data_IF_454526110000
#
_entry.id   IF_454526110000
#
_cell.length_a   1.000
_cell.length_b   1.000
_cell.length_c   1.000
_cell.angle_alpha   90.00
_cell.angle_beta   90.00
_cell.angle_gamma   90.00
#
_symmetry.space_group_name_H-M   'P 1'
#
loop_
_entity.id
_entity.type
_entity.pdbx_description
1 polymer ?
#
# COMPACT_ATOMS: atom_id res chain seq x y z
N UNK A 1 13.31 1.77 -54.73
CA UNK A 1 12.66 1.38 -53.32
C UNK A 1 13.39 1.34 -52.45
N UNK A 2 14.95 1.79 -52.51
CA UNK A 2 16.02 1.52 -52.05
C UNK A 2 16.68 2.88 -50.69
N UNK A 3 15.79 3.73 -50.87
CA UNK A 3 16.09 5.18 -50.03
C UNK A 3 15.62 4.87 -48.75
N UNK A 4 14.76 4.00 -48.23
CA UNK A 4 14.01 3.94 -47.06
C UNK A 4 15.13 3.02 -45.84
N UNK A 5 15.92 2.26 -46.54
CA UNK A 5 16.90 1.52 -45.75
C UNK A 5 17.82 1.74 -44.77
N UNK A 6 18.70 3.03 -45.80
CA UNK A 6 19.50 4.14 -45.10
C UNK A 6 19.00 4.69 -43.90
N UNK A 7 17.70 5.65 -44.15
CA UNK A 7 17.43 6.16 -43.12
C UNK A 7 17.41 5.75 -41.82
N UNK A 8 17.15 4.49 -41.64
CA UNK A 8 17.22 3.45 -40.42
C UNK A 8 18.71 3.20 -39.74
N UNK A 9 19.69 3.49 -40.64
CA UNK A 9 20.73 2.96 -39.71
C UNK A 9 20.98 3.98 -39.17
N UNK A 10 21.01 5.34 -39.37
CA UNK A 10 21.55 7.00 -38.54
C UNK A 10 20.78 6.28 -37.40
N UNK A 11 19.81 6.29 -36.86
CA UNK A 11 19.10 5.95 -36.04
C UNK A 11 19.64 5.13 -35.05
N UNK A 12 20.06 3.69 -36.15
CA UNK A 12 20.55 2.78 -34.91
C UNK A 12 21.65 2.98 -34.59
N UNK A 13 23.06 3.84 -35.03
CA UNK A 13 23.64 4.26 -34.83
C UNK A 13 23.99 4.83 -33.35
N UNK A 14 23.30 6.02 -33.73
CA UNK A 14 22.92 6.64 -32.39
C UNK A 14 22.10 6.27 -31.06
N UNK A 15 21.34 5.21 -31.24
CA UNK A 15 20.92 4.23 -30.05
C UNK A 15 21.47 3.25 -29.47
N UNK A 16 22.48 2.89 -30.08
CA UNK A 16 23.17 1.84 -29.38
C UNK A 16 24.74 2.22 -28.84
N UNK A 17 24.78 3.49 -29.02
CA UNK A 17 25.89 3.93 -27.90
C UNK A 17 25.19 4.44 -26.78
N UNK A 18 23.33 4.79 -26.46
CA UNK A 18 23.06 5.11 -25.62
C UNK A 18 22.51 3.89 -24.41
N UNK A 19 23.01 2.66 -24.52
CA UNK A 19 22.96 1.81 -23.62
C UNK A 19 21.07 1.20 -23.88
N UNK A 20 21.08 0.28 -23.11
CA UNK A 20 19.53 -0.26 -22.68
C UNK A 20 18.33 0.41 -22.03
N UNK A 21 17.26 0.69 -22.58
CA UNK A 21 16.33 1.74 -21.16
C UNK A 21 15.91 0.72 -20.38
N UNK A 22 16.08 -0.28 -20.36
CA UNK A 22 15.58 -1.23 -19.73
C UNK A 22 16.57 -1.33 -17.96
N UNK A 23 15.87 -1.68 -17.07
CA UNK A 23 16.46 -1.99 -16.15
C UNK A 23 16.70 -3.32 -15.87
N UNK A 24 17.55 -3.77 -14.91
CA UNK A 24 18.48 -5.11 -14.72
C UNK A 24 17.18 -5.87 -13.87
N UNK A 25 15.48 -5.72 -13.64
CA UNK A 25 14.56 -6.56 -12.97
C UNK A 25 15.46 -8.05 -12.71
N UNK A 26 15.01 -8.92 -11.94
CA UNK A 26 15.52 -8.20 -10.40
C UNK A 26 16.06 -7.80 -9.75
N UNK A 27 17.33 -7.76 -10.40
CA UNK A 27 18.55 -7.43 -9.21
C UNK A 27 18.59 -6.07 -9.06
N UNK A 28 18.37 -5.46 -9.62
CA UNK A 28 18.13 -3.75 -9.50
C UNK A 28 16.50 -3.46 -9.44
N UNK A 29 15.74 -2.94 -7.90
CA UNK A 29 14.62 -2.32 -7.68
C UNK A 29 14.37 -1.40 -9.20
N UNK A 30 12.78 -1.84 -9.28
CA UNK A 30 12.81 -0.21 -9.78
C UNK A 30 12.73 1.32 -8.95
N UNK A 31 12.72 2.56 -9.76
CA UNK A 31 13.17 3.54 -9.05
C UNK A 31 11.54 3.94 -8.53
N UNK A 32 11.16 4.08 -7.58
CA UNK A 32 9.87 4.72 -7.06
C UNK A 32 10.20 6.04 -6.97
N UNK A 33 8.79 6.78 -7.20
CA UNK A 33 8.65 8.44 -7.56
C UNK A 33 7.78 8.48 -5.83
N UNK A 34 7.72 9.74 -5.46
CA UNK A 34 7.01 10.20 -4.27
C UNK A 34 5.49 10.66 -4.89
N UNK A 35 4.75 10.08 -3.89
CA UNK A 35 3.10 9.67 -4.27
C UNK A 35 2.87 8.74 -4.70
N UNK A 36 3.44 7.65 -5.47
CA UNK A 36 3.51 6.15 -5.87
C UNK A 36 2.04 5.95 -5.22
N UNK A 37 1.31 5.09 -5.35
CA UNK A 37 0.52 4.51 -4.74
C UNK A 37 0.60 3.33 -4.85
N UNK A 38 1.09 2.48 -3.36
CA UNK A 38 1.41 1.23 -3.71
C UNK A 38 0.43 0.94 -2.12
N UNK A 39 0.53 -0.06 -0.89
CA UNK A 39 -0.27 -0.98 -0.03
C UNK A 39 -0.92 0.33 1.33
N UNK A 40 -1.70 0.16 1.64
CA UNK A 40 -2.56 0.35 3.17
C UNK A 40 -2.04 -0.05 4.05
N UNK A 41 -1.20 0.40 5.11
CA UNK A 41 -0.74 0.08 6.15
C UNK A 41 -1.56 0.84 7.41
N UNK A 42 -1.79 0.33 8.20
CA UNK A 42 -2.73 0.46 9.62
C UNK A 42 -1.78 0.39 11.11
N UNK A 43 -1.94 2.05 11.49
CA UNK A 43 -1.27 1.77 12.83
C UNK A 43 -2.51 1.18 13.61
N UNK A 44 -2.33 0.01 14.01
CA UNK A 44 -3.64 -0.21 15.11
C UNK A 44 -3.84 0.01 16.58
N UNK A 45 -2.94 0.69 17.34
CA UNK A 45 -2.73 1.16 18.39
C UNK A 45 -3.74 2.68 18.13
N UNK A 46 -3.83 3.28 17.16
CA UNK A 46 -4.94 4.60 16.78
C UNK A 46 -5.86 4.34 16.78
N UNK A 47 -6.14 2.82 16.16
CA UNK A 47 -7.87 2.94 15.55
C UNK A 47 -8.45 2.82 16.67
N UNK A 48 -9.72 3.41 16.46
CA UNK A 48 -10.62 3.06 17.35
C UNK A 48 -12.18 2.47 16.58
N UNK A 49 -12.15 1.29 15.66
CA UNK A 49 -12.53 0.76 15.14
C UNK A 49 -13.66 1.17 14.79
N UNK A 50 -13.73 2.36 14.14
CA UNK A 50 -15.08 3.77 13.60
C UNK A 50 -15.93 3.23 12.58
N UNK A 51 -14.92 2.13 11.94
CA UNK A 51 -15.56 1.56 10.66
C UNK A 51 -15.88 2.68 8.98
N UNK A 52 -15.95 3.99 9.45
CA UNK A 52 -15.71 5.08 8.34
C UNK A 52 -15.03 4.52 7.01
N UNK A 53 -13.82 4.04 7.31
CA UNK A 53 -12.85 3.31 6.31
C UNK A 53 -13.07 2.27 5.11
N UNK A 54 -14.35 1.70 6.39
CA UNK A 54 -14.85 0.23 5.22
C UNK A 54 -16.45 0.99 4.42
N UNK A 55 -16.82 1.34 5.20
CA UNK A 55 -18.06 2.24 4.64
C UNK A 55 -17.41 3.78 3.13
N UNK A 56 -16.19 4.07 3.19
CA UNK A 56 -15.75 4.38 2.10
C UNK A 56 -14.89 4.27 1.06
N UNK A 57 -15.08 2.85 1.18
CA UNK A 57 -13.84 1.77 0.39
C UNK A 57 -14.65 1.45 -0.41
N UNK A 58 -14.32 1.87 -2.02
CA UNK A 58 -15.48 1.81 -3.17
C UNK A 58 -15.71 0.00 -3.65
N UNK A 59 -14.66 -0.63 -3.18
CA UNK A 59 -14.40 -1.79 -2.82
C UNK A 59 -14.77 -2.92 -2.05
N UNK A 60 -15.43 -2.49 -0.94
CA UNK A 60 -15.86 -3.11 0.21
C UNK A 60 -14.51 -4.53 0.44
N UNK A 61 -13.60 -3.51 0.31
CA UNK A 61 -12.02 -3.99 0.73
C UNK A 61 -11.59 -4.52 2.05
N UNK A 62 -12.86 -3.65 3.01
CA UNK A 62 -11.87 -3.46 4.04
C UNK A 62 -13.21 -3.99 5.02
N UNK A 63 -13.01 -4.91 6.26
CA UNK A 63 -14.17 -4.86 6.92
C UNK A 63 -13.49 -4.57 8.55
N UNK A 64 -14.86 -3.93 9.50
CA UNK A 64 -14.20 -3.41 11.11
C UNK A 64 -15.37 -3.92 11.79
N UNK A 65 -14.70 -4.92 12.63
CA UNK A 65 -15.73 -5.14 13.67
C UNK A 65 -15.28 -4.71 14.99
N UNK A 66 -15.61 -4.13 15.48
CA UNK A 66 -16.00 -3.01 16.32
C UNK A 66 -16.07 -3.87 17.88
N UNK A 67 -16.94 -4.88 18.40
CA UNK A 67 -17.20 -5.67 19.38
C UNK A 67 -15.85 -6.71 19.56
N UNK A 68 -15.45 -7.21 18.49
CA UNK A 68 -13.91 -8.03 18.45
C UNK A 68 -12.84 -7.45 18.10
N UNK A 69 -12.62 -5.59 18.29
CA UNK A 69 -11.66 -4.57 17.89
C UNK A 69 -10.64 -5.80 16.47
N UNK A 70 -11.57 -5.68 15.72
CA UNK A 70 -10.91 -6.57 14.36
C UNK A 70 -10.64 -5.45 13.33
N UNK A 71 -9.80 -5.43 12.82
CA UNK A 71 -9.36 -4.76 11.25
C UNK A 71 -8.45 -5.55 10.47
N UNK A 72 -9.66 -6.07 9.70
CA UNK A 72 -9.45 -6.73 8.43
C UNK A 72 -9.23 -6.30 7.08
N UNK A 73 -8.61 -6.24 5.98
CA UNK A 73 -8.03 -5.74 4.58
C UNK A 73 -7.71 -7.34 3.74
N UNK A 74 -8.95 -7.38 2.66
CA UNK A 74 -8.54 -7.96 1.65
C UNK A 74 -8.09 -7.19 0.41
N UNK A 75 -6.16 -7.41 0.46
CA UNK A 75 -5.70 -6.86 -0.97
C UNK A 75 -6.26 -7.03 -1.65
N UNK A 76 -6.40 -8.23 -2.73
CA UNK A 76 -6.93 -8.63 -3.64
C UNK A 76 -8.50 -7.76 -4.11
N UNK A 77 -9.22 -7.37 -3.36
CA UNK A 77 -10.03 -6.39 -3.79
C UNK A 77 -9.31 -5.01 -3.40
N UNK A 78 -8.70 -4.75 -2.52
CA UNK A 78 -7.93 -3.09 -2.76
C UNK A 78 -7.65 -2.45 -4.01
N UNK A 79 -8.31 -1.44 -4.42
CA UNK A 79 -7.91 -0.76 -5.34
C UNK A 79 -7.39 0.31 -5.60
N UNK A 80 -6.01 0.43 -4.28
CA UNK A 80 -5.08 1.26 -3.88
C UNK A 80 -5.39 2.82 -4.02
N UNK A 81 -6.80 3.14 -3.72
CA UNK A 81 -7.22 4.64 -4.10
C UNK A 81 -7.12 5.69 -3.27
N UNK A 82 -6.74 5.42 -1.67
CA UNK A 82 -6.50 6.32 -0.76
C UNK A 82 -7.68 6.89 0.30
N UNK A 83 -8.57 6.16 -0.39
CA UNK A 83 -10.07 6.69 0.15
C UNK A 83 -10.12 6.27 1.76
N UNK A 84 -9.45 5.46 2.25
CA UNK A 84 -9.86 4.95 3.50
C UNK A 84 -8.94 5.42 4.71
N UNK A 85 -7.74 5.94 4.16
CA UNK A 85 -6.99 6.93 4.45
C UNK A 85 -7.81 8.04 4.53
N UNK A 86 -8.07 8.71 3.79
CA UNK A 86 -9.04 9.91 3.79
C UNK A 86 -9.38 10.34 4.27
N UNK A 87 -10.16 9.25 4.77
CA UNK A 87 -12.03 9.09 5.22
C UNK A 87 -11.59 9.01 6.79
N UNK A 88 -10.19 8.66 7.33
CA UNK A 88 -9.94 8.38 9.02
C UNK A 88 -9.76 8.99 9.90
N UNK A 89 -10.89 9.70 10.83
CA UNK A 89 -10.17 10.63 11.59
C UNK A 89 -9.42 10.89 12.26
N UNK A 90 -8.66 10.03 12.75
CA UNK A 90 -7.78 9.66 13.43
C UNK A 90 -6.39 9.33 12.93
N UNK A 91 -5.98 9.40 11.63
CA UNK A 91 -5.05 9.09 10.41
C UNK A 91 -4.18 8.06 10.26
N UNK A 92 -4.74 6.85 11.24
CA UNK A 92 -4.11 5.82 11.37
C UNK A 92 -3.82 4.52 10.21
N UNK A 93 -4.30 5.25 9.23
CA UNK A 93 -4.08 4.08 7.87
C UNK A 93 -3.63 5.38 7.03
N UNK A 94 -2.21 4.70 6.19
CA UNK A 94 -1.29 5.29 5.48
C UNK A 94 -1.29 4.50 4.29
N UNK A 95 -0.75 5.17 3.03
CA UNK A 95 -0.68 4.67 1.90
C UNK A 95 0.91 4.95 1.56
N UNK A 96 1.40 3.86 1.56
CA UNK A 96 2.83 3.51 1.14
C UNK A 96 3.13 3.59 -0.24
N UNK A 97 4.27 3.84 -0.63
CA UNK A 97 5.03 3.73 -1.65
C UNK A 97 4.93 2.17 -2.16
N UNK A 98 5.40 1.74 -1.47
CA UNK A 98 5.61 -0.06 -1.20
C UNK A 98 4.35 -1.02 -1.99
N UNK A 99 4.95 -1.75 -3.07
CA UNK A 99 3.77 -2.45 -3.77
C UNK A 99 3.74 -3.93 -2.78
N UNK A 100 2.54 -4.81 -2.60
CA UNK A 100 2.62 -5.30 -1.85
C UNK A 100 3.37 -7.11 -2.69
N UNK A 101 3.49 -7.82 -1.76
CA UNK A 101 4.54 -8.96 -2.17
C UNK A 101 3.86 -10.44 -2.59
N UNK A 102 4.14 -10.33 -3.41
CA UNK A 102 3.49 -11.85 -4.38
C UNK A 102 3.17 -12.75 -3.38
N UNK A 103 1.81 -12.86 -2.67
CA UNK A 103 1.73 -14.41 -1.74
C UNK A 103 1.35 -15.56 -2.54
N UNK A 104 2.02 -16.45 -1.77
CA UNK A 104 1.83 -17.82 -2.55
C UNK A 104 0.93 -18.69 -1.78
N UNK A 105 0.69 -18.23 -0.26
CA UNK A 105 0.19 -19.32 0.30
C UNK A 105 -0.33 -18.15 1.40
N UNK A 106 -0.37 -16.89 1.20
CA UNK A 106 -0.48 -16.05 2.79
C UNK A 106 -2.20 -16.19 3.43
N UNK A 107 -2.37 -16.15 4.66
CA UNK A 107 -3.91 -16.10 5.42
C UNK A 107 -4.59 -14.34 4.55
N UNK A 108 -5.46 -14.59 3.78
CA UNK A 108 -5.93 -13.53 2.99
C UNK A 108 -7.23 -14.22 3.52
N UNK A 109 -8.11 -13.08 4.26
CA UNK A 109 -8.12 -11.56 4.58
C UNK A 109 -6.71 -11.37 5.30
N UNK A 110 -5.70 -10.53 5.42
CA UNK A 110 -5.39 -9.96 6.50
C UNK A 110 -5.97 -9.43 7.54
N UNK A 111 -5.86 -9.69 8.73
CA UNK A 111 -6.52 -9.20 10.06
C UNK A 111 -5.81 -8.68 11.23
N UNK A 112 -5.98 -7.83 11.38
CA UNK A 112 -4.93 -6.71 12.66
C UNK A 112 -5.93 -6.89 14.24
N UNK A 113 -5.62 -7.43 14.80
CA UNK A 113 -6.71 -7.42 16.15
C UNK A 113 -5.69 -6.48 17.08
N UNK A 114 -6.32 -5.68 17.62
CA UNK A 114 -5.83 -4.28 18.41
C UNK A 114 -5.58 -4.73 20.07
N UNK A 115 -4.87 -4.17 20.78
CA UNK A 115 -4.34 -4.82 22.11
C UNK A 115 -5.75 -4.61 23.02
N UNK A 116 -5.75 -5.81 23.77
CA UNK A 116 -6.59 -5.85 24.54
C UNK A 116 -7.08 -5.32 25.80
N UNK A 117 -8.18 -4.82 26.04
CA UNK A 117 -8.94 -3.75 27.27
C UNK A 117 -7.92 -3.36 27.95
N UNK A 118 -7.07 -4.47 28.64
CA UNK A 118 -6.64 -4.53 30.31
C UNK A 118 -5.44 -3.53 30.17
N UNK A 119 -4.63 -3.26 29.55
CA UNK A 119 -3.29 -2.19 29.70
C UNK A 119 -3.71 -0.50 28.92
N UNK A 120 -4.56 -0.18 28.87
CA UNK A 120 -4.66 1.31 28.56
C UNK A 120 -5.16 1.96 30.15
N UNK A 121 -5.52 1.10 30.89
CA UNK A 121 -5.64 1.54 32.74
C UNK A 121 -4.39 1.51 33.71
N UNK A 122 -3.54 0.92 33.50
CA UNK A 122 -2.34 1.26 34.15
C UNK A 122 -1.32 2.13 34.12
N UNK A 123 -1.41 2.78 32.16
CA UNK A 123 -0.41 3.61 31.71
C UNK A 123 -1.26 4.96 32.49
N UNK A 124 -2.67 5.50 32.16
CA UNK A 124 -2.79 6.70 32.21
C UNK A 124 -2.26 7.04 33.95
N UNK A 125 -2.70 6.25 34.66
CA UNK A 125 -2.52 6.20 36.16
C UNK A 125 -1.18 6.72 37.30
N UNK A 126 0.08 6.23 36.04
CA UNK A 126 1.28 6.60 36.38
C UNK A 126 1.60 8.06 35.87
N UNK A 127 0.96 9.16 34.88
CA UNK A 127 1.35 10.39 34.58
C UNK A 127 1.22 11.70 35.47
N UNK A 128 -0.45 11.27 36.43
CA UNK A 128 -0.92 12.16 37.45
C UNK A 128 -0.62 12.13 38.77
N UNK A 129 0.85 11.51 39.29
CA UNK A 129 1.35 11.41 40.62
C UNK A 129 2.57 12.22 41.14
#
# INVERSE_FOLDING_TARGET
>A
MAVKLFAMTKTIFKRLGKGPSTIRYPAEPAKRYEGSRGQIEIVIEDCIYCGLCSRHCPSDAILVDKPSRTWTIDRFRCISCNSCAEACPKNCLKLNNIYHEPVLNGPLPESFTGPAEEQKSSAENIAEN
#
